data_IF_879376424574
#
_entry.id   IF_879376424574
#
_cell.length_a   1.000
_cell.length_b   1.000
_cell.length_c   1.000
_cell.angle_alpha   90.00
_cell.angle_beta   90.00
_cell.angle_gamma   90.00
#
_symmetry.space_group_name_H-M   'P 1'
#
loop_
_entity.id
_entity.type
_entity.pdbx_description
1 polymer ?
#
# COMPACT_ATOMS: atom_id res chain seq x y z
N UNK A 1 -17.40 0.35 7.57
CA UNK A 1 -16.44 -0.61 6.66
C UNK A 1 -15.38 -0.61 6.24
N UNK A 2 -14.61 -1.49 7.07
CA UNK A 2 -12.79 -1.79 6.57
C UNK A 2 -12.75 -1.90 5.40
N UNK A 3 -12.10 -0.94 4.45
CA UNK A 3 -11.41 -1.51 3.25
C UNK A 3 -9.57 -2.20 3.24
N UNK A 4 -9.85 -2.59 2.24
CA UNK A 4 -8.20 -3.28 1.81
C UNK A 4 -7.70 -2.26 1.18
N UNK A 5 -6.40 -1.73 1.16
CA UNK A 5 -5.84 -0.47 -0.02
C UNK A 5 -4.57 -1.03 -0.36
N UNK A 6 -4.01 -1.13 -1.37
CA UNK A 6 -2.56 -0.94 -2.08
C UNK A 6 -2.63 0.42 -2.44
N UNK A 7 -1.18 0.88 -2.48
CA UNK A 7 -0.72 2.23 -2.54
C UNK A 7 0.57 1.48 -3.28
N UNK A 8 1.28 2.34 -4.05
CA UNK A 8 2.39 2.12 -4.95
C UNK A 8 2.63 4.24 -4.95
N UNK A 9 3.72 3.87 -4.40
CA UNK A 9 4.58 5.67 -4.37
C UNK A 9 6.16 5.57 -5.66
N UNK A 10 6.32 6.51 -6.17
CA UNK A 10 6.74 6.43 -7.13
C UNK A 10 7.73 8.23 -7.03
N UNK A 11 9.42 8.28 -7.26
CA UNK A 11 10.06 9.31 -7.06
C UNK A 11 11.59 8.72 -6.30
N UNK A 12 11.52 10.30 -5.55
CA UNK A 12 12.92 10.19 -5.07
C UNK A 12 12.47 9.91 -3.29
N UNK A 13 11.92 8.13 -2.74
CA UNK A 13 10.94 7.86 -1.75
C UNK A 13 12.27 7.15 -1.06
N UNK A 14 13.18 6.56 -1.22
CA UNK A 14 14.08 5.70 -0.59
C UNK A 14 15.25 5.94 -0.52
N UNK A 15 16.07 5.78 1.00
CA UNK A 15 16.89 6.04 1.72
C UNK A 15 16.41 8.06 2.56
N UNK A 16 15.63 8.26 2.29
CA UNK A 16 14.78 9.47 2.62
C UNK A 16 13.93 9.07 3.78
N UNK A 17 14.08 7.61 4.17
CA UNK A 17 13.06 7.85 5.99
C UNK A 17 11.57 8.03 5.52
N UNK A 18 11.09 7.42 4.15
CA UNK A 18 9.95 7.35 3.52
C UNK A 18 8.59 6.21 4.02
N UNK A 19 9.59 5.13 4.11
CA UNK A 19 8.54 3.78 5.20
C UNK A 19 8.47 4.29 6.60
N UNK A 20 9.40 4.96 7.20
CA UNK A 20 9.37 5.37 8.92
C UNK A 20 8.23 6.15 9.21
N UNK A 21 8.28 7.15 8.32
CA UNK A 21 7.22 8.24 7.54
C UNK A 21 6.33 7.67 7.61
N UNK A 22 5.71 6.60 6.81
CA UNK A 22 4.44 6.71 6.65
C UNK A 22 3.70 4.89 7.39
N UNK A 23 4.70 4.42 8.06
CA UNK A 23 4.30 3.81 9.69
C UNK A 23 3.52 4.75 10.48
N UNK A 24 4.96 5.99 10.65
CA UNK A 24 3.90 6.78 11.82
C UNK A 24 2.90 7.60 11.04
N UNK A 25 2.27 7.97 9.79
CA UNK A 25 1.64 8.30 9.86
C UNK A 25 0.10 7.42 9.72
N UNK A 26 0.67 6.33 9.45
CA UNK A 26 -0.59 5.26 9.29
C UNK A 26 -1.44 5.11 10.44
N UNK A 27 0.30 4.46 11.47
CA UNK A 27 -0.83 4.50 12.85
C UNK A 27 -1.28 5.91 13.46
N UNK A 28 -1.19 7.23 13.05
CA UNK A 28 -1.85 8.62 13.51
C UNK A 28 -3.35 7.96 13.25
N UNK A 29 -3.46 7.59 12.21
CA UNK A 29 -4.66 7.43 11.17
C UNK A 29 -5.52 6.67 11.54
N UNK A 30 -4.85 5.58 12.54
CA UNK A 30 -5.60 3.91 13.12
C UNK A 30 -5.78 3.45 11.89
N UNK A 31 -4.57 2.88 11.04
CA UNK A 31 -4.66 1.96 9.75
C UNK A 31 -3.30 1.03 10.09
N UNK A 32 -4.40 -0.19 9.66
CA UNK A 32 -3.57 -1.27 9.74
C UNK A 32 -2.19 -1.89 8.69
N UNK A 33 -1.66 -2.60 8.40
CA UNK A 33 -1.06 -3.22 7.19
C UNK A 33 0.44 -3.35 7.30
N UNK A 34 1.60 -2.83 6.08
CA UNK A 34 2.47 -3.07 5.76
C UNK A 34 3.11 -1.75 4.91
N UNK A 35 4.63 -1.92 4.84
CA UNK A 35 5.17 -0.75 4.10
C UNK A 35 6.57 -1.51 3.44
N UNK A 36 7.05 -1.44 2.48
CA UNK A 36 7.99 -1.58 1.93
C UNK A 36 8.67 -1.08 0.82
N UNK A 37 10.35 -0.96 0.97
CA UNK A 37 11.35 -1.09 -0.66
C UNK A 37 10.72 -1.81 -1.69
N UNK A 38 11.20 -1.61 -2.95
CA UNK A 38 10.93 -2.36 -4.09
C UNK A 38 12.08 -2.12 -5.04
N UNK A 39 12.91 -2.68 -5.56
CA UNK A 39 14.01 -2.58 -6.34
C UNK A 39 13.71 -1.88 -7.39
N UNK A 40 12.86 -1.80 -8.16
CA UNK A 40 12.43 -0.65 -8.96
C UNK A 40 12.69 0.73 -8.54
N UNK A 41 13.27 1.20 -7.38
CA UNK A 41 13.03 2.62 -6.88
C UNK A 41 11.77 2.86 -6.04
N UNK A 42 10.72 2.32 -5.78
CA UNK A 42 9.52 2.76 -5.35
C UNK A 42 9.13 2.34 -4.01
N UNK A 43 8.21 2.80 -3.19
CA UNK A 43 8.00 2.03 -1.98
C UNK A 43 6.41 1.72 -2.17
N UNK A 44 5.86 0.49 -1.89
CA UNK A 44 5.03 -0.23 -1.89
C UNK A 44 4.26 -0.36 -0.56
N UNK A 45 2.72 0.15 -0.06
CA UNK A 45 2.24 -0.27 1.07
C UNK A 45 0.82 -0.97 0.88
N UNK A 46 0.33 -1.87 2.32
CA UNK A 46 -1.31 -2.11 2.26
C UNK A 46 -1.21 -1.40 3.36
N UNK A 47 -2.58 -0.83 3.25
CA UNK A 47 -3.71 -0.62 4.51
C UNK A 47 -4.50 -0.78 4.18
N UNK A 48 -5.09 -0.97 5.72
CA UNK A 48 -6.60 -1.50 5.97
C UNK A 48 -7.15 -0.55 7.09
N UNK A 49 -8.02 -0.29 6.93
CA UNK A 49 -9.41 0.57 7.77
C UNK A 49 -10.34 1.67 7.19
N UNK A 50 -10.70 2.80 8.02
CA UNK A 50 -11.81 3.71 7.37
C UNK A 50 -11.28 4.20 5.61
N UNK A 51 -12.08 4.45 5.24
CA UNK A 51 -11.93 4.58 3.89
C UNK A 51 -11.83 5.80 3.65
N UNK A 52 -11.87 7.16 5.10
CA UNK A 52 -11.35 8.30 4.59
C UNK A 52 -10.27 8.46 5.58
N UNK A 53 -9.92 7.37 6.65
CA UNK A 53 -8.26 7.51 7.06
C UNK A 53 -7.64 6.93 5.60
N UNK A 54 -7.85 6.00 5.22
CA UNK A 54 -7.03 5.63 3.82
C UNK A 54 -6.73 6.65 3.03
N UNK A 55 -7.55 7.43 2.59
CA UNK A 55 -7.82 8.85 2.01
C UNK A 55 -6.96 9.96 2.02
N UNK A 56 -6.74 10.14 3.51
CA UNK A 56 -6.17 10.92 4.01
C UNK A 56 -4.42 10.44 3.79
N UNK A 57 -4.43 9.18 4.64
CA UNK A 57 -3.13 8.31 4.16
C UNK A 57 -2.55 8.80 2.67
N UNK A 58 -3.52 8.36 1.64
CA UNK A 58 -2.98 8.83 0.09
C UNK A 58 -2.72 10.10 0.09
N UNK A 59 -3.27 11.36 0.57
CA UNK A 59 -2.93 12.18 0.11
C UNK A 59 -2.15 12.83 0.81
N UNK A 60 -2.01 12.39 2.13
CA UNK A 60 -0.34 12.52 3.13
C UNK A 60 0.97 11.75 2.14
N UNK A 61 0.44 10.79 1.45
CA UNK A 61 1.93 10.21 0.83
C UNK A 61 2.31 11.49 -0.59
N UNK A 62 1.38 11.90 -1.10
CA UNK A 62 2.40 13.09 -2.26
C UNK A 62 3.37 14.19 -1.15
N UNK A 63 3.14 14.25 0.17
CA UNK A 63 4.04 15.15 0.88
C UNK A 63 5.36 14.78 1.27
N UNK A 64 4.89 13.20 1.73
CA UNK A 64 6.12 12.99 2.20
C UNK A 64 7.21 13.21 2.88
N UNK A 65 8.14 12.75 3.94
CA UNK A 65 9.10 13.31 4.37
C UNK A 65 9.53 14.75 3.71
N UNK A 66 10.34 15.59 4.79
CA UNK A 66 11.27 16.79 3.95
C UNK A 66 12.32 16.29 3.16
N UNK A 67 12.50 15.06 3.17
CA UNK A 67 13.98 14.83 1.92
C UNK A 67 13.24 13.66 0.86
N UNK A 68 12.20 13.57 0.52
CA UNK A 68 11.62 13.04 -0.48
C UNK A 68 10.88 14.23 -1.49
N UNK A 69 11.13 13.35 -2.83
CA UNK A 69 10.18 14.22 -3.99
C UNK A 69 9.38 13.07 -4.58
N UNK A 70 7.92 13.06 -4.08
CA UNK A 70 6.88 12.20 -5.09
C UNK A 70 6.40 12.21 -6.13
N UNK A 71 6.67 11.73 -7.06
CA UNK A 71 5.98 11.93 -8.30
C UNK A 71 4.75 11.36 -8.74
N UNK A 72 4.74 9.96 -8.13
CA UNK A 72 3.19 9.70 -8.10
C UNK A 72 3.05 8.59 -7.37
N UNK A 73 1.12 8.50 -6.77
CA UNK A 73 0.93 7.95 -5.79
C UNK A 73 -0.09 7.46 -6.88
N UNK A 74 -0.28 5.81 -7.16
CA UNK A 74 -1.33 4.71 -7.31
C UNK A 74 -1.83 3.93 -6.36
N UNK A 75 -3.03 3.93 -6.23
CA UNK A 75 -3.72 3.11 -5.36
C UNK A 75 -4.59 2.33 -5.80
N UNK A 76 -4.87 0.93 -5.13
CA UNK A 76 -6.27 0.02 -5.34
C UNK A 76 -6.69 -0.13 -4.37
N UNK A 77 -8.76 -0.12 -4.65
CA UNK A 77 -8.62 -0.67 -3.43
C UNK A 77 -9.25 -2.03 -3.76
N UNK A 78 -9.01 -3.03 -2.03
CA UNK A 78 -10.01 -4.67 -2.01
C UNK A 78 -10.77 -4.57 -2.08
N UNK A 79 -12.36 -4.84 -2.69
CA UNK A 79 -13.06 -5.31 -1.14
C UNK A 79 -13.11 -6.74 -1.55
N UNK A 80 -13.61 -7.33 -0.14
CA UNK A 80 -13.20 -8.60 0.22
C UNK A 80 -14.61 -8.96 -0.10
N UNK A 81 -15.01 -10.35 -1.30
CA UNK A 81 -15.79 -11.10 -1.64
C UNK A 81 -16.62 -11.29 -0.37
N UNK A 82 -18.20 -11.38 -0.51
CA UNK A 82 -18.71 -11.83 0.82
C UNK A 82 -18.78 -13.60 0.80
N UNK A 83 -17.73 -13.67 -0.19
CA UNK A 83 -18.46 -15.39 -0.71
C UNK A 83 -17.03 -16.43 0.30
N UNK A 84 -17.69 -16.81 1.17
CA UNK A 84 -16.75 -18.38 1.86
C UNK A 84 -16.51 -18.76 0.21
N UNK A 85 -14.98 -19.21 0.31
CA UNK A 85 -13.98 -19.59 -0.41
C UNK A 85 -14.11 -21.02 -0.12
N UNK A 86 -15.31 -22.12 -0.68
CA UNK A 86 -14.59 -23.72 -0.97
C UNK A 86 -13.86 -23.42 -1.59
N UNK A 87 -12.76 -24.58 -1.50
CA UNK A 87 -11.52 -24.88 -1.36
C UNK A 87 -10.78 -25.27 -2.45
N UNK A 88 -11.09 -25.10 -3.95
CA UNK A 88 -11.56 -25.44 -5.15
C UNK A 88 -10.97 -24.59 -6.39
N UNK A 89 -11.71 -23.30 -6.39
CA UNK A 89 -11.74 -22.12 -7.83
C UNK A 89 -11.15 -21.32 -7.56
N UNK A 90 -9.97 -20.98 -7.25
CA UNK A 90 -9.29 -20.05 -7.59
C UNK A 90 -8.21 -20.19 -8.49
N UNK A 91 -8.08 -20.59 -10.07
CA UNK A 91 -7.42 -20.32 -10.67
C UNK A 91 -7.70 -19.54 -11.71
N UNK A 92 -7.38 -18.18 -12.22
CA UNK A 92 -7.57 -17.39 -13.20
C UNK A 92 -8.48 -16.24 -12.93
N UNK A 93 -8.10 -15.51 -12.47
CA UNK A 93 -8.60 -14.08 -12.32
C UNK A 93 -7.54 -13.17 -12.10
N UNK A 94 -6.38 -13.35 -11.06
CA UNK A 94 -4.89 -12.53 -11.41
C UNK A 94 -4.05 -12.61 -12.06
N UNK A 95 -4.32 -12.73 -13.32
CA UNK A 95 -3.15 -12.02 -14.61
C UNK A 95 -2.80 -10.73 -14.16
N UNK A 96 -2.05 -10.53 -13.34
CA UNK A 96 -1.50 -9.67 -12.84
C UNK A 96 0.35 -9.57 -12.37
N UNK A 97 0.65 -10.23 -13.51
CA UNK A 97 2.07 -10.36 -13.56
C UNK A 97 2.83 -10.55 -12.71
N UNK A 98 3.96 -11.46 -12.07
CA UNK A 98 5.33 -11.78 -11.99
C UNK A 98 5.95 -9.64 -11.20
N UNK A 99 5.72 -10.73 -9.68
CA UNK A 99 7.24 -10.45 -9.03
C UNK A 99 6.93 -10.30 -6.87
N UNK A 100 6.63 -10.76 -6.67
CA UNK A 100 6.55 -10.91 -5.56
C UNK A 100 7.39 -12.00 -4.57
N UNK A 101 9.02 -12.11 -4.52
CA UNK A 101 9.88 -12.90 -3.43
C UNK A 101 9.08 -12.83 -2.12
N UNK A 102 8.64 -14.82 -1.91
CA UNK A 102 8.27 -14.60 -0.64
C UNK A 102 9.54 -14.59 0.33
N UNK A 103 9.02 -13.99 1.85
CA UNK A 103 9.93 -13.99 2.45
C UNK A 103 10.18 -15.77 3.42
N UNK A 104 11.31 -15.95 3.41
CA UNK A 104 11.67 -16.64 3.91
C UNK A 104 12.21 -15.76 5.61
#
# INVERSE_FOLDING_TARGET
>A
MNVKRFIRVAGNVQGVGFRMWTQRTARRLGLHGWVRNFPDGTVHLAAEGDPSSLDELRDLLYEGPPASEVLSVESWVFEESPLELRSEEIVLNAQMTSDFPILS
#
